data_IF_897181402929
#
_entry.id   IF_897181402929
#
_cell.length_a   1.000
_cell.length_b   1.000
_cell.length_c   1.000
_cell.angle_alpha   90.00
_cell.angle_beta   90.00
_cell.angle_gamma   90.00
#
_symmetry.space_group_name_H-M   'P 1'
#
loop_
_entity.id
_entity.type
_entity.pdbx_description
1 polymer ?
#
# COMPACT_ATOMS: atom_id res chain seq x y z
N UNK A 1 20.91 -0.62 -30.81
CA UNK A 1 19.63 -1.72 -29.80
C UNK A 1 18.94 -0.31 -29.31
N UNK A 2 18.16 -0.04 -30.33
CA UNK A 2 17.10 0.87 -30.53
C UNK A 2 15.59 0.76 -29.82
N UNK A 3 15.77 0.40 -28.49
CA UNK A 3 14.51 -0.04 -28.03
C UNK A 3 13.47 0.88 -26.85
N UNK A 4 14.56 2.30 -26.44
CA UNK A 4 13.89 3.23 -26.31
C UNK A 4 12.38 3.63 -26.66
N UNK A 5 13.16 4.71 -27.64
CA UNK A 5 12.21 5.60 -28.27
C UNK A 5 10.83 4.72 -28.70
N UNK A 6 10.27 3.98 -29.51
CA UNK A 6 9.34 3.03 -29.87
C UNK A 6 8.36 2.83 -28.78
N UNK A 7 9.07 2.07 -27.51
CA UNK A 7 8.23 1.89 -26.72
C UNK A 7 7.71 3.04 -25.59
N UNK A 8 8.54 4.51 -25.89
CA UNK A 8 7.86 5.54 -25.40
C UNK A 8 6.53 5.99 -26.33
N UNK A 9 6.41 5.64 -27.54
CA UNK A 9 5.06 6.38 -28.45
C UNK A 9 4.24 5.08 -27.78
N UNK A 10 4.42 3.84 -27.30
CA UNK A 10 3.30 3.28 -27.05
C UNK A 10 2.38 2.79 -26.29
N UNK A 11 2.48 3.43 -24.76
CA UNK A 11 2.07 3.79 -23.79
C UNK A 11 1.03 5.01 -23.40
N UNK A 12 1.45 6.07 -24.21
CA UNK A 12 0.54 7.14 -24.35
C UNK A 12 -0.20 7.83 -25.17
N UNK A 13 -0.64 6.55 -26.20
CA UNK A 13 -1.27 7.25 -27.14
C UNK A 13 -2.69 7.60 -27.47
N UNK A 14 -3.51 6.69 -26.05
CA UNK A 14 -4.74 6.73 -25.35
C UNK A 14 -4.61 6.96 -24.27
N UNK A 15 -5.37 7.93 -23.49
CA UNK A 15 -5.21 8.67 -21.98
C UNK A 15 -6.27 7.53 -21.32
N UNK A 16 -6.43 6.13 -21.30
CA UNK A 16 -6.74 4.95 -20.66
C UNK A 16 -5.95 4.29 -20.38
N UNK A 17 -5.81 3.63 -19.12
CA UNK A 17 -4.61 2.95 -18.37
C UNK A 17 -5.25 1.35 -19.14
N UNK A 18 -6.17 1.47 -19.60
CA UNK A 18 -6.12 -0.30 -19.89
C UNK A 18 -5.40 -0.41 -20.81
N UNK A 19 -4.85 0.25 -22.42
CA UNK A 19 -3.76 0.04 -23.28
C UNK A 19 -2.65 -0.28 -22.09
N UNK A 20 -2.52 0.20 -21.20
CA UNK A 20 -1.04 -0.41 -20.79
C UNK A 20 -0.93 -1.46 -20.24
N UNK A 21 -2.20 -2.62 -19.90
CA UNK A 21 -2.22 -3.76 -19.92
C UNK A 21 -1.77 -4.44 -21.09
N UNK A 22 -2.97 -4.41 -22.16
CA UNK A 22 -2.10 -4.71 -23.43
C UNK A 22 -0.46 -4.85 -23.94
N UNK A 23 -0.13 -3.24 -23.40
CA UNK A 23 1.42 -3.33 -23.88
C UNK A 23 2.34 -4.07 -23.01
N UNK A 24 1.68 -4.43 -21.75
CA UNK A 24 2.62 -5.04 -20.94
C UNK A 24 2.33 -6.62 -21.38
N UNK A 25 1.44 -7.15 -21.58
CA UNK A 25 1.47 -8.03 -22.24
C UNK A 25 2.11 -8.66 -24.19
N UNK A 26 2.05 -7.30 -24.73
CA UNK A 26 3.08 -7.68 -25.76
C UNK A 26 4.96 -7.64 -25.56
N UNK A 27 4.81 -7.44 -24.31
CA UNK A 27 6.46 -6.70 -24.30
C UNK A 27 6.54 -8.05 -22.92
N UNK A 28 5.92 -8.83 -22.38
CA UNK A 28 6.63 -9.76 -21.41
C UNK A 28 7.50 -10.23 -21.00
N UNK A 29 8.28 -10.28 -20.26
CA UNK A 29 9.69 -11.35 -20.17
C UNK A 29 10.40 -9.92 -20.89
N UNK A 30 10.50 -8.68 -21.30
CA UNK A 30 11.70 -7.52 -21.88
C UNK A 30 12.49 -7.33 -21.03
N UNK A 31 13.37 -7.07 -21.07
CA UNK A 31 13.92 -6.15 -20.16
C UNK A 31 14.05 -4.88 -20.74
N UNK A 32 14.16 -4.21 -20.47
CA UNK A 32 14.66 -2.35 -20.33
C UNK A 32 15.50 -1.85 -18.90
N UNK A 33 16.79 -1.60 -19.79
CA UNK A 33 17.84 -0.97 -18.73
C UNK A 33 17.11 0.51 -18.67
N UNK A 34 17.24 0.88 -17.58
CA UNK A 34 17.21 1.61 -16.41
C UNK A 34 18.48 2.84 -16.73
N UNK A 35 17.98 4.30 -17.41
CA UNK A 35 19.40 5.11 -16.82
C UNK A 35 20.01 5.47 -15.24
N UNK A 36 19.22 5.41 -14.50
CA UNK A 36 19.21 5.38 -12.83
C UNK A 36 18.29 4.88 -12.33
N UNK A 37 18.93 3.83 -11.33
CA UNK A 37 20.05 3.68 -11.25
C UNK A 37 20.64 2.71 -12.22
N UNK A 38 22.20 3.24 -12.68
CA UNK A 38 23.04 1.98 -14.16
C UNK A 38 22.90 0.31 -13.14
N UNK A 39 22.72 -0.44 -14.35
CA UNK A 39 23.23 -1.38 -13.94
C UNK A 39 21.82 -2.43 -13.62
N UNK A 40 20.85 -1.70 -13.33
CA UNK A 40 19.04 -2.16 -13.30
C UNK A 40 18.74 -2.46 -14.21
N UNK A 41 17.27 -3.41 -14.26
CA UNK A 41 16.64 -3.24 -15.13
C UNK A 41 15.37 -3.63 -15.22
N UNK A 42 14.50 -2.77 -15.83
CA UNK A 42 12.90 -3.35 -15.48
C UNK A 42 12.43 -4.65 -16.55
N UNK A 43 11.79 -5.66 -15.94
CA UNK A 43 11.59 -6.71 -16.60
C UNK A 43 10.17 -6.65 -16.53
N UNK A 44 9.87 -6.72 -17.75
CA UNK A 44 8.30 -6.18 -17.82
C UNK A 44 7.29 -7.59 -17.76
N UNK A 45 6.46 -7.20 -16.52
CA UNK A 45 5.54 -8.60 -16.66
C UNK A 45 3.76 -7.89 -15.79
N UNK A 46 3.35 -8.73 -15.52
CA UNK A 46 2.23 -8.55 -15.15
C UNK A 46 1.95 -9.07 -13.48
N UNK A 47 1.43 -8.76 -12.51
CA UNK A 47 1.27 -8.81 -11.08
C UNK A 47 1.80 -10.00 -10.95
N UNK A 48 1.31 -11.49 -11.37
CA UNK A 48 1.61 -13.24 -11.52
C UNK A 48 3.23 -13.24 -11.82
N UNK A 49 3.70 -12.48 -12.15
CA UNK A 49 4.90 -12.50 -13.00
C UNK A 49 6.12 -12.23 -11.66
N UNK A 50 5.26 -11.80 -10.54
CA UNK A 50 5.75 -10.80 -9.27
C UNK A 50 5.71 -12.21 -7.98
N UNK A 51 6.13 -11.82 -6.60
CA UNK A 51 6.14 -12.28 -5.58
C UNK A 51 4.50 -12.26 -4.87
N UNK A 52 4.24 -10.95 -5.80
CA UNK A 52 2.55 -11.11 -5.26
C UNK A 52 1.49 -11.40 -6.21
N UNK A 53 1.89 -12.90 -7.04
CA UNK A 53 1.20 -14.12 -7.43
C UNK A 53 0.15 -14.28 -7.13
N UNK A 54 -1.13 -14.03 -7.63
CA UNK A 54 -2.36 -14.17 -6.73
C UNK A 54 -2.95 -13.52 -5.90
N UNK A 55 -1.94 -12.85 -5.34
CA UNK A 55 -2.31 -11.94 -4.76
C UNK A 55 -3.28 -10.60 -5.03
N UNK A 56 -4.35 -10.45 -5.66
CA UNK A 56 -5.28 -9.45 -6.05
C UNK A 56 -5.65 -8.17 -5.32
N UNK A 57 -5.78 -8.66 -3.90
CA UNK A 57 -5.41 -7.12 -2.80
C UNK A 57 -4.71 -6.35 -2.83
N UNK A 58 -3.56 -6.78 -3.19
CA UNK A 58 -2.30 -6.07 -3.17
C UNK A 58 -2.50 -4.62 -3.78
N UNK A 59 -3.02 -4.68 -5.24
CA UNK A 59 -3.47 -3.79 -6.25
C UNK A 59 -4.15 -3.24 -5.94
N UNK A 60 -5.47 -3.51 -5.77
CA UNK A 60 -6.71 -2.72 -4.38
C UNK A 60 -6.41 -2.24 -3.61
N UNK A 61 -5.37 -2.65 -2.99
CA UNK A 61 -5.17 -1.96 -1.60
C UNK A 61 -4.06 -0.80 -1.99
N UNK A 62 -3.11 -0.56 -2.76
CA UNK A 62 -2.23 0.37 -3.49
C UNK A 62 -3.60 1.74 -3.97
N UNK A 63 -4.20 0.98 -4.82
CA UNK A 63 -5.22 1.74 -5.70
C UNK A 63 -5.79 2.60 -4.61
N UNK A 64 -6.37 2.25 -3.30
CA UNK A 64 -6.84 2.88 -2.09
C UNK A 64 -6.74 3.54 -1.06
N UNK A 65 -5.73 2.83 -0.83
CA UNK A 65 -5.27 3.22 0.89
C UNK A 65 -3.92 4.12 1.05
N UNK A 66 -3.15 4.53 -0.37
CA UNK A 66 -1.90 5.05 -0.23
C UNK A 66 -2.42 6.42 -0.37
N UNK A 67 -3.01 7.01 -1.69
CA UNK A 67 -2.97 7.92 -2.16
C UNK A 67 -4.18 8.57 -1.43
N UNK A 68 -4.29 9.46 -1.75
CA UNK A 68 -5.40 10.95 -1.01
C UNK A 68 -6.53 10.62 -1.62
N UNK A 69 -6.56 10.48 -2.87
CA UNK A 69 -7.93 9.81 -4.10
C UNK A 69 -7.52 8.33 -4.78
N UNK A 70 -8.73 8.01 -4.51
CA UNK A 70 -8.38 6.70 -5.52
C UNK A 70 -7.50 7.04 -6.90
N UNK A 71 -6.98 6.05 -7.18
CA UNK A 71 -5.71 6.04 -8.23
C UNK A 71 -5.60 4.79 -9.11
N UNK A 72 -6.82 4.18 -9.88
CA UNK A 72 -6.69 2.42 -10.31
C UNK A 72 -4.91 2.72 -11.26
N UNK A 73 -4.42 1.28 -10.73
CA UNK A 73 -2.86 1.22 -11.02
C UNK A 73 -2.68 -0.17 -11.90
N UNK A 74 -1.95 -0.31 -12.74
CA UNK A 74 -1.23 -1.54 -13.16
C UNK A 74 0.03 -2.38 -13.49
N UNK A 75 0.36 -2.95 -12.92
CA UNK A 75 1.88 -3.03 -12.56
C UNK A 75 1.97 -3.58 -14.23
N UNK A 76 3.15 -2.79 -14.03
CA UNK A 76 4.21 -2.77 -15.31
C UNK A 76 5.56 -3.58 -15.52
N UNK A 77 5.91 -4.38 -14.76
CA UNK A 77 6.83 -5.13 -14.33
C UNK A 77 7.63 -4.88 -12.70
N UNK A 78 8.54 -5.71 -12.48
CA UNK A 78 9.71 -5.81 -11.36
C UNK A 78 11.63 -5.41 -11.59
N UNK A 79 12.11 -4.81 -10.85
CA UNK A 79 13.36 -4.89 -10.63
C UNK A 79 13.56 -6.05 -9.62
N UNK A 80 14.47 -6.76 -10.06
CA UNK A 80 14.79 -7.75 -9.35
C UNK A 80 16.18 -7.36 -8.53
N UNK A 81 16.47 -8.05 -7.30
CA UNK A 81 17.96 -7.92 -7.11
C UNK A 81 18.49 -6.17 -6.21
N UNK A 82 17.52 -5.50 -6.60
CA UNK A 82 17.67 -4.17 -6.00
C UNK A 82 18.22 -3.50 -4.59
N UNK A 83 19.68 -2.89 -4.42
CA UNK A 83 20.84 -3.50 -3.26
C UNK A 83 19.92 -2.22 -2.44
N UNK A 84 19.22 -1.10 -2.87
CA UNK A 84 18.68 -0.38 -1.94
C UNK A 84 17.14 -0.80 -1.65
N UNK A 85 16.31 -2.19 -1.90
CA UNK A 85 15.06 -2.13 -1.43
C UNK A 85 15.04 -3.18 -0.74
N UNK A 86 14.59 -2.55 0.58
CA UNK A 86 14.55 -3.46 1.83
C UNK A 86 13.73 -4.64 2.03
N UNK A 87 12.46 -4.84 0.94
CA UNK A 87 11.48 -6.27 0.55
C UNK A 87 12.74 -7.33 0.80
N UNK A 88 12.43 -8.10 1.77
CA UNK A 88 13.18 -9.84 1.99
C UNK A 88 13.11 -10.21 0.29
N UNK A 89 12.29 -9.92 -0.75
CA UNK A 89 12.07 -10.89 -1.86
C UNK A 89 13.40 -9.97 -2.86
N UNK A 90 13.87 -8.66 -2.92
CA UNK A 90 14.85 -7.76 -3.25
C UNK A 90 14.00 -7.60 -4.48
N UNK A 91 12.85 -7.71 -4.66
CA UNK A 91 11.73 -7.11 -6.14
C UNK A 91 11.10 -5.93 -5.63
N UNK A 92 11.25 -4.84 -6.40
CA UNK A 92 10.89 -3.66 -6.25
C UNK A 92 9.54 -3.11 -7.06
N UNK A 93 8.23 -3.86 -7.24
CA UNK A 93 7.20 -3.78 -8.01
C UNK A 93 7.11 -2.48 -8.63
N UNK A 94 6.99 -2.04 -10.04
CA UNK A 94 6.69 -1.20 -10.81
C UNK A 94 5.86 -0.83 -11.42
N UNK A 95 4.44 -0.11 -11.02
CA UNK A 95 3.04 0.54 -11.42
C UNK A 95 2.97 1.64 -11.81
N UNK A 96 1.85 1.68 -12.87
CA UNK A 96 1.30 3.22 -13.15
C UNK A 96 0.26 3.35 -12.99
N UNK A 97 -0.19 4.46 -11.96
CA UNK A 97 -1.83 5.14 -12.52
C UNK A 97 -1.84 5.26 -12.92
N UNK A 98 -3.54 5.92 -13.27
CA UNK A 98 -4.31 6.65 -14.24
C UNK A 98 -4.49 7.88 -14.43
N UNK A 99 -3.45 8.36 -13.41
CA UNK A 99 -2.84 9.35 -13.39
C UNK A 99 -1.46 9.60 -14.22
N UNK A 100 -0.58 8.53 -15.13
CA UNK A 100 0.51 8.68 -15.80
C UNK A 100 1.56 8.64 -14.63
N UNK A 101 1.51 8.66 -13.46
CA UNK A 101 2.62 8.67 -13.11
C UNK A 101 3.06 7.13 -12.68
N UNK A 102 4.51 7.01 -12.44
CA UNK A 102 5.09 5.50 -12.61
C UNK A 102 5.29 6.10 -10.83
N UNK A 103 4.81 4.28 -9.89
CA UNK A 103 4.80 3.93 -8.70
C UNK A 103 5.97 2.94 -8.52
N UNK A 104 6.81 2.75 -7.12
CA UNK A 104 7.52 1.61 -6.87
C UNK A 104 6.60 1.51 -5.76
N UNK A 105 6.77 -0.01 -5.38
CA UNK A 105 5.88 -1.01 -3.76
C UNK A 105 7.05 -1.83 -3.43
N UNK A 106 7.19 -1.74 -2.52
CA UNK A 106 8.39 -2.28 -1.50
C UNK A 106 7.74 -2.43 -0.10
N UNK A 107 7.69 -3.79 1.12
CA UNK A 107 7.70 -3.25 1.79
C UNK A 107 6.44 -2.15 2.95
N UNK A 108 5.22 -2.36 2.40
CA UNK A 108 4.29 -1.46 2.97
C UNK A 108 4.16 0.34 2.28
N UNK A 109 5.38 0.52 1.77
CA UNK A 109 6.01 1.82 1.13
C UNK A 109 5.57 1.97 -0.57
N UNK A 110 4.33 2.49 -1.16
CA UNK A 110 4.31 3.26 -2.31
C UNK A 110 5.32 4.52 -2.46
N UNK A 111 6.34 4.60 -3.39
CA UNK A 111 6.59 5.50 -3.93
C UNK A 111 6.32 6.23 -5.37
N UNK A 112 6.18 7.24 -5.12
CA UNK A 112 6.08 8.22 -6.91
C UNK A 112 7.72 8.57 -7.30
N UNK A 113 7.96 7.19 -7.90
CA UNK A 113 9.51 7.16 -8.52
C UNK A 113 9.86 7.96 -9.81
N UNK A 114 8.87 8.28 -10.73
CA UNK A 114 8.49 9.45 -11.89
C UNK A 114 7.41 10.00 -11.88
N UNK A 115 7.64 11.09 -12.83
CA UNK A 115 6.48 12.18 -12.96
C UNK A 115 5.39 11.15 -14.13
N UNK A 116 6.35 10.62 -14.98
CA UNK A 116 5.89 9.83 -16.45
C UNK A 116 6.39 8.36 -16.79
N UNK A 117 6.19 7.22 -17.46
CA UNK A 117 6.87 6.46 -18.09
C UNK A 117 8.28 7.23 -18.85
N UNK A 118 7.79 8.80 -19.73
CA UNK A 118 9.14 9.37 -20.21
C UNK A 118 10.02 9.76 -19.30
N UNK A 119 9.60 10.30 -18.32
CA UNK A 119 10.54 10.44 -17.29
C UNK A 119 11.36 9.09 -16.41
N UNK A 120 10.82 7.82 -16.16
CA UNK A 120 11.22 6.92 -15.31
C UNK A 120 12.43 6.16 -16.76
N UNK A 121 12.46 6.41 -17.66
CA UNK A 121 13.17 6.05 -18.87
C UNK A 121 14.55 6.69 -19.24
N UNK A 122 14.16 8.03 -19.14
CA UNK A 122 15.04 8.95 -20.12
C UNK A 122 15.83 9.70 -18.95
N UNK A 123 15.18 9.97 -17.29
CA UNK A 123 15.59 10.33 -16.42
C UNK A 123 16.25 9.61 -15.00
N UNK A 124 15.38 8.22 -15.17
CA UNK A 124 15.78 6.57 -14.50
C UNK A 124 14.77 6.72 -13.21
N UNK A 125 14.84 6.16 -12.26
CA UNK A 125 13.79 5.75 -11.02
C UNK A 125 14.59 6.72 -10.40
N UNK A 126 13.90 7.48 -9.77
CA UNK A 126 14.20 8.69 -8.14
C UNK A 126 13.44 7.51 -7.08
N UNK A 127 15.04 6.77 -6.16
CA UNK A 127 14.83 5.68 -5.49
C UNK A 127 15.13 6.33 -4.35
N UNK A 128 14.72 6.52 -3.01
CA UNK A 128 13.07 6.11 -2.40
C UNK A 128 11.95 6.42 -3.25
N UNK A 129 12.36 7.97 -4.16
CA UNK A 129 11.39 8.18 -4.32
C UNK A 129 11.23 9.73 -4.30
N UNK A 130 10.00 10.59 -5.52
CA UNK A 130 9.94 11.96 -4.99
C UNK A 130 9.36 12.29 -3.90
N UNK A 131 8.19 11.52 -3.39
CA UNK A 131 7.55 11.42 -2.75
C UNK A 131 6.93 9.84 -2.30
N UNK A 132 7.18 9.94 -1.10
CA UNK A 132 6.47 8.19 -0.12
C UNK A 132 5.32 8.04 0.45
N UNK A 133 4.30 7.56 -0.13
CA UNK A 133 3.16 7.11 1.11
C UNK A 133 3.09 5.97 1.36
N UNK A 134 2.44 5.76 2.96
CA UNK A 134 2.30 4.85 4.31
C UNK A 134 1.16 4.49 3.65
N UNK A 135 0.64 3.10 4.42
CA UNK A 135 -0.82 2.55 3.72
C UNK A 135 -1.54 3.56 4.87
N UNK A 136 -2.61 3.95 4.62
CA UNK A 136 -3.62 4.20 5.52
C UNK A 136 -3.27 5.72 5.61
N UNK A 137 -2.50 6.93 5.15
CA UNK A 137 -1.71 7.89 5.37
C UNK A 137 -3.41 9.06 4.40
N UNK A 138 -3.62 7.89 3.50
CA UNK A 138 -4.95 8.98 2.92
C UNK A 138 -6.28 9.77 4.13
N UNK A 139 -6.20 8.54 5.22
CA UNK A 139 -7.10 9.35 6.25
C UNK A 139 -6.85 10.08 7.18
N UNK A 140 -4.95 10.86 7.31
CA UNK A 140 -4.59 11.44 8.39
C UNK A 140 -5.43 12.62 8.36
N UNK A 141 -6.10 12.99 7.50
CA UNK A 141 -6.19 14.11 7.52
C UNK A 141 -7.50 14.21 6.84
N UNK A 142 -8.42 13.80 7.28
CA UNK A 142 -10.14 13.38 7.26
C UNK A 142 -10.46 13.78 7.84
N UNK A 143 -11.63 14.79 7.20
CA UNK A 143 -12.40 15.50 8.34
C UNK A 143 -13.76 14.58 9.27
N UNK A 144 -14.33 15.11 10.03
CA UNK A 144 -15.57 14.31 10.72
C UNK A 144 -16.33 14.04 9.84
N UNK A 145 -16.50 15.01 8.80
CA UNK A 145 -17.71 15.11 7.75
C UNK A 145 -17.71 13.56 6.89
N UNK A 146 -15.97 13.69 6.41
CA UNK A 146 -15.60 12.72 5.34
C UNK A 146 -15.58 11.48 5.86
N UNK A 147 -15.29 11.50 7.31
CA UNK A 147 -15.34 10.18 8.05
C UNK A 147 -16.48 9.74 8.64
N UNK A 148 -17.70 10.68 8.57
CA UNK A 148 -19.36 10.26 8.90
C UNK A 148 -19.75 10.24 7.36
N UNK A 149 -19.21 10.29 6.24
CA UNK A 149 -20.06 10.01 4.45
C UNK A 149 -18.90 8.36 4.78
N UNK A 150 -17.56 8.37 4.72
CA UNK A 150 -17.24 6.81 4.89
C UNK A 150 -17.91 5.92 5.39
N UNK A 151 -18.27 6.27 6.39
CA UNK A 151 -19.12 5.31 7.68
C UNK A 151 -20.68 4.58 7.22
N UNK A 152 -21.28 5.95 6.76
CA UNK A 152 -22.72 5.54 5.79
C UNK A 152 -22.75 5.14 4.71
N UNK A 153 -21.35 4.82 3.74
CA UNK A 153 -21.68 4.80 2.15
C UNK A 153 -21.37 3.31 2.28
N UNK A 154 -20.83 2.43 3.56
CA UNK A 154 -20.71 1.23 4.07
C UNK A 154 -21.67 -0.12 4.42
N UNK A 155 -22.51 -0.28 3.52
CA UNK A 155 -22.99 -1.66 4.79
C UNK A 155 -22.62 -2.29 5.35
N UNK A 156 -21.56 -2.85 4.79
CA UNK A 156 -20.06 -3.70 5.24
C UNK A 156 -19.93 -3.00 6.63
N UNK A 157 -19.52 -1.71 7.03
CA UNK A 157 -19.34 -0.78 8.27
C UNK A 157 -20.22 -1.09 9.13
N UNK A 158 -21.47 -0.64 8.78
CA UNK A 158 -22.35 -0.57 9.62
C UNK A 158 -22.80 -2.12 9.97
N UNK A 159 -23.13 -3.22 8.80
CA UNK A 159 -22.94 -4.25 9.44
C UNK A 159 -22.03 -4.97 10.54
N UNK A 160 -21.18 -4.26 10.89
CA UNK A 160 -20.04 -4.96 11.55
C UNK A 160 -20.18 -3.68 12.97
N UNK A 161 -20.18 -2.83 13.23
CA UNK A 161 -21.10 -2.04 13.73
C UNK A 161 -22.17 -2.44 14.81
N UNK A 162 -22.95 -3.10 13.85
CA UNK A 162 -24.33 -3.59 14.93
C UNK A 162 -23.98 -4.77 15.47
N UNK A 163 -23.23 -5.71 14.43
CA UNK A 163 -22.74 -7.19 14.81
C UNK A 163 -21.90 -6.81 16.22
N UNK A 164 -20.99 -5.73 16.20
CA UNK A 164 -19.97 -5.12 17.59
C UNK A 164 -21.05 -4.67 18.70
N UNK A 165 -21.86 -3.93 18.32
CA UNK A 165 -22.82 -3.17 19.51
C UNK A 165 -23.68 -4.63 20.39
N UNK A 166 -24.14 -5.56 19.24
CA UNK A 166 -24.84 -6.29 19.83
C UNK A 166 -24.26 -7.55 20.28
N UNK A 167 -23.11 -8.07 20.21
CA UNK A 167 -21.91 -8.65 21.38
C UNK A 167 -21.53 -8.22 22.39
N UNK A 168 -21.27 -6.81 22.28
CA UNK A 168 -20.68 -5.85 23.78
C UNK A 168 -22.53 -6.00 24.29
N UNK A 169 -23.40 -5.99 23.95
CA UNK A 169 -24.93 -5.54 24.76
C UNK A 169 -25.24 -7.28 25.06
N UNK A 170 -24.66 -8.33 24.49
CA UNK A 170 -25.21 -9.79 24.90
C UNK A 170 -24.05 -9.94 25.99
N UNK A 171 -22.75 -9.81 25.79
CA UNK A 171 -22.02 -10.41 26.74
C UNK A 171 -21.76 -9.35 28.04
N UNK A 172 -22.02 -8.10 28.10
CA UNK A 172 -22.23 -7.23 28.89
C UNK A 172 -22.27 -7.63 30.40
N UNK A 173 -23.67 -8.42 31.27
CA UNK A 173 -24.01 -8.86 32.27
C UNK A 173 -22.94 -9.78 32.61
N UNK A 174 -22.26 -10.51 31.81
CA UNK A 174 -21.13 -11.64 32.15
C UNK A 174 -19.98 -10.99 32.37
N UNK A 175 -19.55 -9.77 31.45
CA UNK A 175 -18.36 -9.16 31.82
C UNK A 175 -18.44 -8.31 33.02
N UNK A 176 -19.65 -7.62 33.38
CA UNK A 176 -20.07 -7.56 34.70
C UNK A 176 -20.00 -8.06 35.81
N UNK A 177 -20.74 -9.28 35.64
CA UNK A 177 -20.60 -10.53 36.30
C UNK A 177 -19.03 -10.59 37.29
N UNK A 178 -18.02 -11.29 35.88
CA UNK A 178 -16.93 -11.46 36.10
C UNK A 178 -16.01 -10.15 36.73
N UNK A 179 -16.39 -9.24 36.36
CA UNK A 179 -15.85 -8.02 37.21
C UNK A 179 -16.42 -8.09 38.52
N UNK A 180 -17.28 -8.08 38.87
CA UNK A 180 -17.71 -8.25 40.41
C UNK A 180 -17.02 -9.47 41.30
N UNK A 181 -16.94 -10.39 40.71
CA UNK A 181 -16.35 -11.71 41.37
C UNK A 181 -14.37 -11.56 41.49
N UNK A 182 -14.21 -10.81 40.66
CA UNK A 182 -12.47 -9.98 40.77
C UNK A 182 -12.68 -9.10 41.32
N UNK A 183 -13.37 -8.20 41.82
CA UNK A 183 -13.74 -7.11 42.68
C UNK A 183 -13.49 -7.55 43.93
N UNK A 184 -14.78 -8.61 44.44
CA UNK A 184 -14.54 -9.64 45.61
C UNK A 184 -13.42 -10.58 46.08
N UNK A 185 -12.90 -10.54 45.01
CA UNK A 185 -11.19 -11.59 45.78
C UNK A 185 -10.26 -10.80 45.38
N UNK A 186 -10.36 -9.11 45.32
CA UNK A 186 -9.33 -8.65 45.53
C UNK A 186 -9.33 -8.19 47.15
N UNK A 187 -8.34 -8.56 47.83
CA UNK A 187 -8.59 -8.38 49.10
C UNK A 187 -8.04 -7.35 49.51
N UNK A 188 -9.00 -6.41 50.24
CA UNK A 188 -8.75 -4.92 50.77
C UNK A 188 -7.43 -4.85 51.31
N UNK A 189 -6.41 -4.87 50.32
CA UNK A 189 -4.71 -4.75 50.76
C UNK A 189 -4.94 -3.23 51.17
N UNK A 190 -5.35 -2.74 52.32
CA UNK A 190 -4.94 -1.56 52.43
C UNK A 190 -3.47 -1.78 53.20
N UNK A 191 -2.56 -2.08 52.21
CA UNK A 191 -0.94 -2.00 52.18
C UNK A 191 -0.89 -0.23 52.37
N UNK A 192 -0.58 0.39 52.16
CA UNK A 192 0.92 1.28 52.54
C UNK A 192 1.62 0.72 51.59
N UNK A 193 1.82 1.36 49.65
CA UNK A 193 2.85 1.48 49.42
C UNK A 193 3.42 2.19 49.51
N UNK A 194 4.91 1.39 50.08
CA UNK A 194 5.70 2.45 50.44
C UNK A 194 6.63 2.26 48.67
N UNK A 195 6.42 3.71 48.32
CA UNK A 195 7.61 3.39 46.72
C UNK A 195 9.17 3.74 47.35
N UNK A 196 9.88 2.64 47.27
CA UNK A 196 10.99 3.34 46.70
C UNK A 196 11.97 3.16 45.79
N UNK A 197 12.44 4.48 45.25
CA UNK A 197 12.81 4.80 43.70
C UNK A 197 14.03 4.74 43.91
N UNK A 198 14.80 3.57 43.55
CA UNK A 198 16.10 3.38 43.08
C UNK A 198 16.55 3.31 42.19
N UNK A 199 17.42 4.80 41.58
CA UNK A 199 17.76 5.37 40.52
C UNK A 199 19.26 4.10 40.37
N UNK A 200 18.90 3.46 39.42
CA UNK A 200 20.63 3.23 38.51
C UNK A 200 20.04 3.71 37.04
#
# INVERSE_FOLDING_TARGET
>A
MEVPSAMFHLLEENGDIRCVSDKVTAHCNKRISLNKPKGYKLKIGHQDDTVYKGNKKVIEELSKFYLKEEVKMVVIGVIDGFDECEAESGQLLILVGEDWKVYAYETECLHLVAKSMQNLFESGLNYPGIKTFYRGQCFENMTPEEWSDVERDSDEIQKKQDAHKCFLKSTEEEFLRNLEIIKRKLPTQNKKVHFCIIFY
#
